data_IF_527490896873
#
_entry.id   IF_527490896873
#
_cell.length_a   1.000
_cell.length_b   1.000
_cell.length_c   1.000
_cell.angle_alpha   90.00
_cell.angle_beta   90.00
_cell.angle_gamma   90.00
#
_symmetry.space_group_name_H-M   'P 1'
#
loop_
_entity.id
_entity.type
_entity.pdbx_description
1 polymer ?
#
# COMPACT_ATOMS: atom_id res chain seq x y z
N UNK A 1 16.87 11.10 -27.21
CA UNK A 1 15.85 12.50 -27.05
C UNK A 1 17.30 13.06 -26.46
N UNK A 2 17.28 14.82 -26.32
CA UNK A 2 18.09 15.33 -25.94
C UNK A 2 17.55 15.59 -24.72
N UNK A 3 18.37 15.06 -23.79
CA UNK A 3 17.24 16.01 -21.52
C UNK A 3 17.33 17.52 -22.15
N UNK A 4 16.10 17.72 -21.99
CA UNK A 4 15.62 19.08 -22.21
C UNK A 4 16.67 20.25 -21.01
N UNK A 5 17.34 21.23 -21.71
CA UNK A 5 18.34 21.84 -20.99
C UNK A 5 17.45 21.92 -19.34
N UNK A 6 18.01 22.16 -18.46
CA UNK A 6 18.09 22.63 -17.25
C UNK A 6 17.28 24.03 -17.06
N UNK A 7 16.14 24.07 -16.55
CA UNK A 7 15.95 25.59 -16.36
C UNK A 7 16.69 26.37 -15.38
N UNK A 8 17.73 26.73 -15.35
CA UNK A 8 19.10 28.00 -14.14
C UNK A 8 17.50 28.42 -13.12
N UNK A 9 16.79 29.19 -13.41
CA UNK A 9 15.58 29.91 -12.62
C UNK A 9 14.99 29.03 -11.73
N UNK A 10 14.59 27.96 -12.17
CA UNK A 10 13.73 26.86 -11.16
C UNK A 10 14.84 25.85 -10.35
N UNK A 11 16.15 25.67 -10.65
CA UNK A 11 16.56 24.78 -9.63
C UNK A 11 17.50 25.61 -9.20
N UNK A 12 18.04 24.86 -8.19
CA UNK A 12 19.29 25.39 -7.22
C UNK A 12 20.11 24.26 -7.26
N UNK A 13 21.49 24.30 -7.87
CA UNK A 13 22.55 23.60 -7.99
C UNK A 13 23.11 23.39 -6.11
N UNK A 14 23.35 22.56 -6.00
CA UNK A 14 23.80 21.90 -4.57
C UNK A 14 23.02 21.70 -3.52
N UNK A 15 21.28 22.19 -3.46
CA UNK A 15 20.45 21.62 -2.77
C UNK A 15 19.98 20.11 -2.82
N UNK A 16 19.89 20.13 -1.82
CA UNK A 16 19.64 18.32 -1.34
C UNK A 16 17.92 17.87 -1.88
N UNK A 17 17.19 19.17 -1.70
CA UNK A 17 15.76 18.95 -1.72
C UNK A 17 14.99 19.69 -3.06
N UNK A 18 13.69 19.30 -3.15
CA UNK A 18 12.92 20.29 -4.04
C UNK A 18 11.29 20.16 -3.27
N UNK A 19 10.36 20.88 -3.58
CA UNK A 19 9.51 21.49 -2.88
C UNK A 19 8.50 21.16 -3.58
N UNK A 20 7.00 20.17 -2.92
CA UNK A 20 6.10 20.11 -3.77
C UNK A 20 5.20 20.71 -2.87
N UNK A 21 4.40 21.53 -4.31
CA UNK A 21 2.80 22.42 -3.89
C UNK A 21 1.44 21.93 -4.42
N UNK A 22 0.71 21.80 -3.20
CA UNK A 22 -0.25 21.13 -3.72
C UNK A 22 -1.72 22.14 -3.74
N UNK A 23 -2.08 22.12 -4.48
CA UNK A 23 -3.25 23.68 -4.41
C UNK A 23 -4.43 22.90 -3.79
N UNK A 24 -5.10 21.56 -4.22
CA UNK A 24 -6.13 20.97 -3.68
C UNK A 24 -5.93 19.47 -3.93
N UNK A 25 -6.18 18.76 -3.18
CA UNK A 25 -6.13 17.01 -2.99
C UNK A 25 -7.64 16.82 -3.80
N UNK A 26 -8.46 17.57 -3.33
CA UNK A 26 -9.51 16.90 -4.08
C UNK A 26 -10.28 17.17 -5.35
N UNK A 27 -9.36 17.93 -5.85
CA UNK A 27 -9.67 18.90 -7.27
C UNK A 27 -9.10 17.04 -8.29
N UNK A 28 -9.56 16.36 -9.37
CA UNK A 28 -9.78 15.40 -9.93
C UNK A 28 -9.81 14.62 -9.90
N UNK A 29 -9.90 13.55 -10.97
CA UNK A 29 -10.63 12.24 -10.49
C UNK A 29 -10.45 11.63 -9.26
N UNK A 30 -8.80 11.49 -8.99
CA UNK A 30 -8.17 10.44 -8.04
C UNK A 30 -8.87 10.43 -6.64
N UNK A 31 -9.58 11.48 -6.36
CA UNK A 31 -10.49 11.60 -4.90
C UNK A 31 -11.83 11.68 -5.45
N UNK A 32 -12.11 11.57 -6.93
CA UNK A 32 -13.69 11.61 -6.68
C UNK A 32 -14.50 10.70 -5.69
N UNK A 33 -15.19 11.54 -4.90
CA UNK A 33 -15.87 11.19 -4.41
C UNK A 33 -15.86 11.45 -2.67
N UNK A 34 -14.43 11.17 -2.41
CA UNK A 34 -14.09 11.54 -0.79
C UNK A 34 -14.54 12.93 -0.11
N UNK A 35 -15.44 12.68 0.71
CA UNK A 35 -15.46 13.91 1.63
C UNK A 35 -14.30 14.74 2.01
N UNK A 36 -14.26 16.38 1.35
CA UNK A 36 -13.32 16.77 2.03
C UNK A 36 -13.43 17.08 3.66
N UNK A 37 -11.95 17.10 4.08
CA UNK A 37 -11.44 16.79 5.37
C UNK A 37 -10.97 15.38 5.49
N UNK A 38 -11.28 14.39 4.88
CA UNK A 38 -11.25 12.73 5.02
C UNK A 38 -9.88 12.86 5.23
N UNK A 39 -8.83 13.06 4.21
CA UNK A 39 -7.48 13.45 3.94
C UNK A 39 -6.55 14.01 5.34
N UNK A 40 -5.76 13.44 5.71
CA UNK A 40 -5.20 14.29 7.16
C UNK A 40 -4.00 14.56 6.76
N UNK A 41 -3.14 13.42 5.81
CA UNK A 41 -1.67 13.72 5.75
C UNK A 41 -1.27 12.39 4.80
N UNK A 42 -0.39 12.86 3.77
CA UNK A 42 0.43 12.18 2.67
C UNK A 42 1.39 10.95 3.63
N UNK A 43 1.20 9.66 3.09
CA UNK A 43 2.60 8.64 3.46
C UNK A 43 3.50 9.16 2.05
N UNK A 44 4.85 9.26 2.07
CA UNK A 44 5.82 9.78 1.24
C UNK A 44 6.35 8.20 0.70
N UNK A 45 6.15 7.96 -0.35
CA UNK A 45 7.37 6.90 -0.50
C UNK A 45 8.18 7.30 -1.56
N UNK A 46 9.18 6.81 -1.59
CA UNK A 46 10.30 6.55 -2.62
C UNK A 46 10.56 5.21 -3.31
N UNK A 47 10.23 5.26 -4.72
CA UNK A 47 10.72 4.54 -5.42
C UNK A 47 12.04 3.95 -5.82
N UNK A 48 13.03 2.86 -5.30
CA UNK A 48 14.13 2.55 -6.48
C UNK A 48 14.37 2.43 -7.67
N UNK A 49 15.65 2.80 -8.09
CA UNK A 49 16.08 3.01 -9.52
C UNK A 49 15.64 1.26 -9.70
N UNK A 50 15.49 1.31 -11.25
CA UNK A 50 15.21 -0.06 -11.90
C UNK A 50 16.13 -0.40 -11.67
N UNK A 51 16.18 -1.89 -11.96
CA UNK A 51 17.25 -3.48 -11.88
C UNK A 51 17.33 -3.11 -13.60
N UNK A 52 18.87 -3.96 -13.89
CA UNK A 52 19.13 -4.76 -15.46
C UNK A 52 17.78 -5.61 -15.81
N UNK A 53 17.63 -6.10 -16.85
CA UNK A 53 17.01 -7.44 -16.90
C UNK A 53 15.84 -8.20 -16.22
N UNK A 54 14.81 -7.19 -15.35
CA UNK A 54 13.65 -7.11 -14.32
C UNK A 54 12.69 -8.54 -15.51
N UNK A 55 12.60 -9.71 -15.08
CA UNK A 55 11.68 -10.44 -16.23
C UNK A 55 10.44 -9.47 -15.62
N UNK A 56 9.43 -10.33 -16.61
CA UNK A 56 7.93 -9.82 -15.95
C UNK A 56 7.44 -10.53 -15.01
N UNK A 57 7.94 -10.92 -13.91
CA UNK A 57 7.95 -12.24 -13.11
C UNK A 57 7.20 -11.08 -11.99
N UNK A 58 5.99 -11.01 -11.48
CA UNK A 58 5.04 -10.55 -10.62
C UNK A 58 5.28 -11.01 -9.19
N UNK A 59 6.70 -11.98 -9.24
CA UNK A 59 7.02 -12.89 -7.81
C UNK A 59 8.44 -12.49 -7.04
N UNK A 60 9.05 -11.07 -8.03
CA UNK A 60 10.43 -10.73 -7.57
C UNK A 60 10.16 -10.31 -6.18
N UNK A 61 9.10 -9.27 -5.51
CA UNK A 61 9.29 -8.85 -4.51
C UNK A 61 8.11 -9.72 -3.56
N UNK A 62 6.94 -9.91 -4.07
CA UNK A 62 6.24 -10.66 -3.32
C UNK A 62 4.86 -11.67 -4.13
N UNK A 63 3.94 -11.92 -3.96
CA UNK A 63 3.05 -12.64 -4.55
C UNK A 63 2.24 -11.84 -5.34
N UNK A 64 2.48 -11.80 -6.49
CA UNK A 64 1.93 -11.15 -7.98
C UNK A 64 2.19 -9.19 -7.46
N UNK A 65 3.12 -8.89 -7.48
CA UNK A 65 3.49 -7.66 -6.78
C UNK A 65 4.00 -6.76 -7.90
N UNK A 66 4.25 -5.69 -7.70
CA UNK A 66 4.77 -4.63 -9.05
C UNK A 66 6.48 -5.15 -8.56
N UNK A 67 7.38 -4.90 -9.54
CA UNK A 67 8.59 -4.90 -9.22
C UNK A 67 9.28 -4.07 -8.74
N UNK A 68 8.52 -2.85 -8.44
CA UNK A 68 9.19 -1.99 -7.96
C UNK A 68 9.71 -1.89 -6.25
N UNK A 69 10.74 -1.32 -5.67
CA UNK A 69 11.38 -1.16 -4.02
C UNK A 69 10.79 -0.49 -3.43
N UNK A 70 9.40 -0.03 -2.97
CA UNK A 70 9.28 1.13 -1.91
C UNK A 70 10.24 0.86 -1.07
N UNK A 71 10.46 2.28 -0.46
CA UNK A 71 10.86 2.89 0.71
C UNK A 71 10.14 3.96 0.89
N UNK A 72 9.63 3.87 2.98
CA UNK A 72 9.08 4.55 3.28
C UNK A 72 9.55 6.00 3.84
N UNK A 73 9.30 6.98 3.32
CA UNK A 73 10.20 8.25 3.40
C UNK A 73 9.78 8.63 4.63
N UNK A 74 8.17 8.90 5.06
CA UNK A 74 7.90 9.08 6.18
C UNK A 74 6.34 9.88 5.62
N UNK A 75 5.69 10.55 6.82
CA UNK A 75 4.16 11.10 6.16
C UNK A 75 4.54 12.85 6.56
N UNK A 76 3.21 13.75 5.77
CA UNK A 76 3.36 15.45 5.69
C UNK A 76 1.96 15.55 5.57
N UNK A 77 2.21 16.25 6.56
CA UNK A 77 0.23 16.96 6.46
C UNK A 77 -0.47 17.50 5.48
N UNK A 78 -1.58 17.21 5.28
CA UNK A 78 -2.47 18.02 4.35
C UNK A 78 -3.19 19.17 5.21
N UNK A 79 -3.25 20.41 4.65
CA UNK A 79 -4.06 21.31 5.32
C UNK A 79 -5.67 21.25 5.11
N UNK A 80 -6.33 21.92 6.22
CA UNK A 80 -7.83 21.73 6.23
C UNK A 80 -8.20 22.13 4.84
N UNK A 81 -7.93 22.69 4.19
CA UNK A 81 -8.69 23.37 2.88
C UNK A 81 -8.18 22.58 1.34
N UNK A 82 -7.54 21.37 1.65
CA UNK A 82 -6.98 20.23 1.10
C UNK A 82 -5.73 20.52 0.36
N UNK A 83 -5.42 21.67 1.07
CA UNK A 83 -3.65 21.95 -0.14
C UNK A 83 -2.52 21.46 0.57
N UNK A 84 -1.47 21.11 0.17
CA UNK A 84 -0.41 20.56 0.55
C UNK A 84 0.79 21.56 0.41
N UNK A 85 1.83 22.14 1.52
CA UNK A 85 3.36 22.28 0.77
C UNK A 85 4.68 21.37 1.83
N UNK A 86 5.33 20.81 0.91
CA UNK A 86 6.29 20.14 1.57
C UNK A 86 7.44 19.80 0.96
N UNK A 87 8.68 19.78 1.37
CA UNK A 87 9.92 19.26 0.81
C UNK A 87 10.29 17.77 0.85
N UNK A 88 11.15 17.61 -0.21
CA UNK A 88 11.07 15.95 -0.96
C UNK A 88 12.83 15.79 -1.15
N UNK A 89 13.21 14.80 -1.11
CA UNK A 89 14.68 14.77 -1.83
C UNK A 89 14.83 14.62 -3.19
N UNK A 90 15.28 15.68 -3.32
CA UNK A 90 15.81 15.87 -5.26
C UNK A 90 16.06 14.41 -5.90
N UNK A 91 15.76 14.59 -7.09
CA UNK A 91 16.60 13.62 -7.80
C UNK A 91 15.80 12.21 -7.50
N UNK A 92 14.50 12.32 -6.84
CA UNK A 92 14.32 10.78 -6.28
C UNK A 92 13.08 10.49 -6.82
N UNK A 93 12.48 9.70 -7.31
CA UNK A 93 11.46 9.30 -7.69
C UNK A 93 10.07 8.43 -6.45
N UNK A 94 9.13 9.53 -6.55
CA UNK A 94 8.37 9.78 -4.65
C UNK A 94 7.13 9.23 -5.50
N UNK A 95 6.26 8.87 -4.55
CA UNK A 95 4.75 8.40 -4.76
C UNK A 95 4.33 8.80 -3.27
N UNK A 96 2.92 9.80 -3.75
CA UNK A 96 2.26 9.83 -2.68
C UNK A 96 0.97 9.11 -2.29
N UNK A 97 0.89 8.68 -1.33
CA UNK A 97 -0.94 7.96 -0.58
C UNK A 97 -1.21 8.84 -0.07
N UNK A 98 -2.59 9.65 -0.38
CA UNK A 98 -3.37 10.49 0.95
C UNK A 98 -4.21 9.19 1.71
N UNK A 99 -3.87 9.92 3.06
CA UNK A 99 -4.30 8.93 4.41
C UNK A 99 -5.74 9.30 5.23
N UNK A 100 -6.00 8.43 5.80
CA UNK A 100 -7.05 8.99 6.29
C UNK A 100 -6.76 9.31 8.06
N UNK A 101 -7.91 9.48 8.62
CA UNK A 101 -7.76 9.98 9.89
C UNK A 101 -7.04 8.48 11.16
N UNK A 102 -6.82 7.44 11.01
CA UNK A 102 -6.23 6.48 10.89
C UNK A 102 -5.13 5.82 10.48
N UNK A 103 -4.60 6.50 9.26
CA UNK A 103 -2.99 6.34 8.75
C UNK A 103 -3.43 5.49 7.61
N UNK A 104 -4.87 5.13 7.36
CA UNK A 104 -5.08 4.00 6.22
C UNK A 104 -4.81 4.81 4.59
N UNK A 105 -4.23 4.18 3.43
CA UNK A 105 -4.17 4.73 2.21
C UNK A 105 -5.89 5.09 1.84
N UNK A 106 -6.25 6.09 1.38
CA UNK A 106 -7.61 6.06 0.47
C UNK A 106 -7.29 5.97 -0.89
N UNK A 107 -6.46 6.48 -1.37
CA UNK A 107 -5.70 5.97 -2.97
C UNK A 107 -4.46 5.62 -3.39
N UNK A 108 -4.07 5.48 -4.18
CA UNK A 108 -2.67 5.09 -4.25
C UNK A 108 -2.32 5.97 -5.98
N UNK A 109 -0.91 6.83 -5.83
CA UNK A 109 -0.29 7.05 -7.13
C UNK A 109 0.42 5.82 -7.51
N UNK A 110 -0.02 5.17 -8.34
CA UNK A 110 0.82 4.21 -9.11
C UNK A 110 2.06 4.69 -9.87
N UNK A 111 2.08 5.89 -10.32
CA UNK A 111 3.56 6.95 -10.84
C UNK A 111 3.72 7.17 -9.95
N UNK A 112 5.22 7.89 -10.30
CA UNK A 112 5.97 8.83 -9.77
C UNK A 112 5.94 10.38 -10.09
N UNK A 113 6.44 11.18 -9.32
CA UNK A 113 6.67 12.43 -9.34
C UNK A 113 8.74 12.82 -8.97
N UNK A 114 9.11 13.40 -9.83
CA UNK A 114 10.80 13.55 -9.66
C UNK A 114 10.96 15.60 -9.58
N UNK A 115 11.57 15.75 -8.26
CA UNK A 115 11.85 17.07 -8.37
C UNK A 115 13.39 17.52 -8.12
N UNK A 116 13.81 18.67 -9.40
CA UNK A 116 14.97 18.79 -9.65
C UNK A 116 15.33 19.51 -8.30
N UNK A 117 16.84 19.53 -7.74
CA UNK A 117 17.08 20.09 -7.01
C UNK A 117 16.81 21.80 -6.69
N UNK A 118 16.25 21.98 -5.80
CA UNK A 118 15.71 23.67 -5.29
C UNK A 118 14.72 23.71 -6.35
N UNK A 119 14.04 22.64 -7.01
CA UNK A 119 12.53 23.04 -7.56
C UNK A 119 11.32 23.08 -7.07
N UNK A 120 10.50 23.73 -7.10
CA UNK A 120 9.71 23.60 -6.94
C UNK A 120 8.03 23.22 -8.09
N UNK A 121 7.69 21.59 -7.59
CA UNK A 121 6.56 20.90 -8.09
C UNK A 121 5.65 21.16 -7.88
N UNK A 122 3.93 22.04 -8.70
CA UNK A 122 3.26 21.95 -8.34
C UNK A 122 1.78 20.86 -8.85
N UNK A 123 1.47 20.90 -8.47
CA UNK A 123 0.20 19.99 -8.69
C UNK A 123 -1.07 20.47 -8.15
N UNK A 124 -2.19 21.05 -8.84
CA UNK A 124 -3.76 21.24 -9.02
C UNK A 124 -4.69 20.24 -7.86
N UNK A 125 -4.42 18.88 -8.06
CA UNK A 125 -5.10 18.22 -7.09
C UNK A 125 -4.23 16.71 -7.78
N UNK A 126 -5.14 15.65 -7.28
CA UNK A 126 -4.93 14.45 -7.35
C UNK A 126 -5.71 13.62 -8.60
N UNK A 127 -4.49 14.02 -9.40
CA UNK A 127 -5.11 13.35 -11.17
C UNK A 127 -5.93 14.06 -11.75
N UNK A 128 -5.77 15.38 -12.08
CA UNK A 128 -6.21 16.61 -12.48
C UNK A 128 -6.40 16.21 -13.88
N UNK A 129 -7.18 16.64 -14.44
CA UNK A 129 -7.54 16.92 -15.85
C UNK A 129 -6.64 17.71 -16.73
N UNK A 130 -5.81 17.55 -17.20
CA UNK A 130 -5.15 17.99 -18.25
C UNK A 130 -5.49 19.26 -19.27
N UNK A 131 -6.89 18.98 -19.66
CA UNK A 131 -7.45 20.56 -20.35
C UNK A 131 -8.49 21.02 -19.44
N UNK A 132 -8.48 21.19 -18.75
CA UNK A 132 -8.98 22.01 -17.56
C UNK A 132 -7.82 23.16 -17.14
N UNK A 133 -7.89 24.29 -17.06
CA UNK A 133 -7.11 25.92 -17.06
C UNK A 133 -8.00 25.69 -14.95
N UNK A 134 -6.75 25.46 -14.04
CA UNK A 134 -7.26 25.21 -12.45
C UNK A 134 -8.04 26.79 -12.35
N UNK A 135 -8.79 27.22 -11.78
CA UNK A 135 -9.09 28.37 -11.00
C UNK A 135 -8.24 28.58 -9.73
N UNK A 136 -7.44 29.46 -10.14
CA UNK A 136 -6.35 30.54 -8.67
C UNK A 136 -6.93 30.13 -7.68
N UNK A 137 -6.41 29.72 -6.86
CA UNK A 137 -7.47 29.81 -5.18
C UNK A 137 -5.92 30.19 -4.38
N UNK A 138 -6.24 31.45 -3.14
CA UNK A 138 -5.17 31.56 -2.22
C UNK A 138 -5.47 29.85 -1.21
N UNK A 139 -4.58 29.40 -1.48
CA UNK A 139 -4.61 28.33 -0.35
C UNK A 139 -3.55 28.84 0.96
N UNK A 140 -4.39 27.85 2.28
CA UNK A 140 -2.81 27.67 3.15
C UNK A 140 -1.74 27.34 3.09
N UNK A 141 -1.57 26.02 1.48
CA UNK A 141 0.14 25.91 1.44
C UNK A 141 0.81 27.50 0.78
N UNK A 142 -0.02 28.37 0.36
CA UNK A 142 0.87 29.51 -0.36
C UNK A 142 1.00 30.50 0.79
N UNK A 143 1.02 30.26 2.19
CA UNK A 143 1.20 31.08 2.96
C UNK A 143 2.19 30.46 4.56
N UNK A 144 2.42 29.09 4.26
CA UNK A 144 3.16 28.32 5.26
C UNK A 144 4.63 28.17 4.52
N UNK A 145 5.47 27.99 5.28
CA UNK A 145 6.67 27.15 5.09
C UNK A 145 6.20 25.31 4.72
N UNK A 146 7.77 25.26 3.69
CA UNK A 146 7.00 24.09 3.36
C UNK A 146 7.28 23.05 4.77
N UNK A 147 6.48 21.74 5.04
CA UNK A 147 7.02 20.58 5.73
C UNK A 147 7.95 19.98 5.04
N UNK A 148 8.81 19.67 6.52
CA UNK A 148 9.44 18.13 6.69
C UNK A 148 9.16 16.90 6.44
N UNK A 149 9.30 16.11 5.78
CA UNK A 149 8.95 14.85 6.08
C UNK A 149 9.38 14.11 7.45
N UNK A 150 7.93 14.25 8.03
CA UNK A 150 8.28 13.24 9.86
C UNK A 150 8.57 11.85 9.23
N UNK A 151 9.90 11.37 10.24
CA UNK A 151 10.20 10.77 9.75
C UNK A 151 9.65 9.03 10.61
N UNK A 152 9.12 7.93 9.91
CA UNK A 152 8.68 6.84 10.16
C UNK A 152 9.59 6.27 11.78
N UNK A 153 8.45 5.99 12.89
CA UNK A 153 9.28 5.54 13.59
C UNK A 153 10.74 4.73 13.59
N UNK A 154 11.92 4.18 14.11
CA UNK A 154 13.32 3.39 13.43
C UNK A 154 13.57 4.07 12.09
N UNK A 155 12.83 4.93 11.49
CA UNK A 155 13.87 6.05 10.21
C UNK A 155 13.44 4.89 8.86
N UNK A 156 13.68 6.28 7.73
CA UNK A 156 13.73 5.53 6.70
C UNK A 156 13.71 4.31 6.35
N UNK A 157 13.54 3.74 5.74
CA UNK A 157 13.65 2.10 5.10
C UNK A 157 12.70 1.74 4.36
N UNK A 158 13.39 0.67 3.96
CA UNK A 158 12.68 -0.82 2.86
C UNK A 158 11.92 -1.35 3.98
N UNK A 159 10.55 -1.66 2.98
CA UNK A 159 9.78 -2.16 4.41
C UNK A 159 9.82 -3.64 4.03
N UNK A 160 9.85 -4.59 4.96
CA UNK A 160 9.73 -6.31 4.93
C UNK A 160 8.50 -6.40 5.43
N UNK A 161 8.17 -7.51 5.35
CA UNK A 161 7.60 -8.83 5.64
C UNK A 161 7.72 -9.44 7.01
N UNK A 162 9.15 -9.71 6.70
CA UNK A 162 9.72 -10.34 7.76
C UNK A 162 10.03 -10.01 9.49
N UNK A 163 10.63 -8.51 8.92
CA UNK A 163 10.87 -7.30 9.97
C UNK A 163 9.38 -6.38 10.50
N UNK A 164 8.86 -6.49 9.51
CA UNK A 164 7.74 -5.95 9.99
C UNK A 164 6.41 -6.35 10.61
N UNK A 165 6.04 -7.28 9.54
CA UNK A 165 4.43 -8.23 9.62
C UNK A 165 4.83 -9.30 10.53
N UNK A 166 5.52 -10.09 10.37
CA UNK A 166 6.16 -11.35 11.37
C UNK A 166 5.67 -11.01 12.90
N UNK A 167 6.41 -9.80 13.17
CA UNK A 167 6.19 -9.77 14.47
C UNK A 167 4.88 -10.21 14.79
N UNK A 168 3.98 -8.93 14.42
CA UNK A 168 2.45 -9.17 14.83
C UNK A 168 1.92 -10.22 14.72
N UNK A 169 2.23 -11.38 13.57
CA UNK A 169 1.83 -12.07 13.56
C UNK A 169 2.09 -13.07 14.61
N UNK A 170 3.54 -13.19 15.30
CA UNK A 170 4.12 -13.74 16.31
C UNK A 170 3.25 -13.87 17.50
N UNK A 171 3.35 -12.22 17.81
CA UNK A 171 2.14 -12.18 18.94
C UNK A 171 1.15 -11.94 19.29
N UNK A 172 0.07 -11.80 18.10
CA UNK A 172 -1.27 -12.13 18.12
C UNK A 172 -1.96 -12.97 17.15
N UNK A 173 -1.28 -13.66 16.34
CA UNK A 173 -2.05 -14.64 16.07
C UNK A 173 -1.72 -16.20 15.82
N UNK A 174 -0.04 -16.39 16.06
CA UNK A 174 0.72 -17.98 16.13
C UNK A 174 -0.22 -19.15 17.34
N UNK A 175 -0.66 -18.29 18.45
CA UNK A 175 -1.37 -18.45 19.68
C UNK A 175 -2.32 -19.70 19.54
N UNK A 176 -2.87 -19.59 18.37
CA UNK A 176 -3.79 -20.46 17.49
C UNK A 176 -3.64 -20.92 16.05
N UNK A 177 -2.56 -19.62 15.37
CA UNK A 177 -2.32 -20.15 13.88
C UNK A 177 -0.90 -20.81 13.94
N UNK A 178 -1.19 -21.85 14.55
CA UNK A 178 0.43 -22.68 15.03
C UNK A 178 0.84 -23.49 13.74
N UNK A 179 -0.16 -23.62 12.93
CA UNK A 179 0.08 -25.08 12.05
C UNK A 179 -0.45 -26.19 12.38
N UNK A 180 -0.83 -26.48 14.00
CA UNK A 180 -0.90 -27.66 14.43
C UNK A 180 -2.46 -28.23 14.46
N UNK A 181 -3.33 -27.19 13.67
CA UNK A 181 -4.71 -27.94 13.27
C UNK A 181 -4.52 -27.55 11.78
N UNK A 182 -6.21 -27.79 11.67
CA UNK A 182 -6.51 -27.22 10.11
C UNK A 182 -6.51 -25.13 9.48
N UNK A 183 -6.15 -24.89 10.87
CA UNK A 183 -6.32 -22.95 10.39
C UNK A 183 -4.89 -23.09 9.73
N UNK A 184 -4.76 -21.69 8.87
CA UNK A 184 -3.95 -21.16 8.49
C UNK A 184 -2.54 -21.00 9.70
N UNK A 185 -1.42 -20.89 8.83
CA UNK A 185 -0.41 -21.11 9.65
C UNK A 185 0.58 -19.90 9.46
N UNK A 186 0.69 -19.18 10.49
CA UNK A 186 1.57 -18.00 10.60
C UNK A 186 2.80 -17.62 11.54
N UNK A 187 3.02 -18.77 11.52
CA UNK A 187 4.58 -19.54 12.31
C UNK A 187 5.71 -18.84 11.12
N UNK A 188 6.47 -17.98 11.74
CA UNK A 188 7.66 -17.43 10.88
C UNK A 188 8.51 -18.98 10.76
N UNK A 189 9.59 -18.30 9.78
CA UNK A 189 10.66 -19.08 9.48
C UNK A 189 10.75 -20.34 8.66
N UNK A 190 9.55 -20.47 7.89
CA UNK A 190 8.82 -21.75 7.20
C UNK A 190 9.19 -20.90 5.70
N UNK A 191 9.68 -21.33 5.20
CA UNK A 191 9.89 -20.99 3.77
C UNK A 191 9.12 -21.87 2.70
N UNK A 192 8.68 -21.19 1.81
CA UNK A 192 7.80 -22.58 0.73
C UNK A 192 9.38 -22.68 -0.30
N UNK A 193 9.28 -23.84 -0.95
CA UNK A 193 10.23 -24.09 -1.68
C UNK A 193 10.53 -23.97 -3.18
N UNK A 194 8.74 -23.09 -3.57
CA UNK A 194 8.56 -22.98 -4.94
C UNK A 194 8.73 -21.81 -5.33
N UNK A 195 8.34 -21.03 -4.28
CA UNK A 195 8.38 -19.35 -4.07
C UNK A 195 9.25 -18.68 -3.81
N UNK A 196 10.04 -19.27 -2.56
CA UNK A 196 10.97 -18.94 -1.74
C UNK A 196 10.55 -17.68 -0.48
N UNK A 197 9.08 -18.03 -0.82
CA UNK A 197 9.07 -16.60 0.41
C UNK A 197 8.14 -17.53 1.73
N UNK A 198 8.11 -16.72 2.81
CA UNK A 198 7.71 -17.19 4.06
C UNK A 198 5.65 -17.85 4.00
N UNK A 199 5.62 -18.81 4.46
CA UNK A 199 4.61 -19.79 4.22
C UNK A 199 3.32 -18.88 4.85
N UNK A 200 4.00 -18.46 6.05
CA UNK A 200 2.65 -16.76 7.18
C UNK A 200 2.54 -16.03 6.06
N UNK A 201 3.24 -15.51 5.11
CA UNK A 201 3.31 -14.49 4.44
C UNK A 201 2.09 -15.06 3.22
N UNK A 202 2.73 -16.20 2.55
CA UNK A 202 1.35 -16.50 1.39
C UNK A 202 0.28 -17.08 2.04
N UNK A 203 0.32 -17.53 3.02
CA UNK A 203 -1.12 -18.37 4.20
C UNK A 203 -1.99 -16.89 4.30
N UNK A 204 -1.64 -15.49 4.60
CA UNK A 204 -1.91 -13.94 5.04
C UNK A 204 -2.28 -13.45 3.66
N UNK A 205 -1.89 -14.03 2.55
CA UNK A 205 -2.31 -13.35 1.48
C UNK A 205 -4.04 -13.08 1.14
N UNK A 206 -4.56 -14.29 1.18
CA UNK A 206 -5.90 -14.70 0.90
C UNK A 206 -7.24 -13.68 1.36
N UNK A 207 -6.25 -12.96 2.56
CA UNK A 207 -7.32 -11.76 3.52
C UNK A 207 -6.78 -10.94 3.17
N UNK A 208 -6.21 -10.36 2.42
CA UNK A 208 -5.91 -9.38 2.08
C UNK A 208 -6.49 -8.88 0.48
N UNK A 209 -6.78 -7.39 0.51
CA UNK A 209 -7.18 -6.49 -0.54
C UNK A 209 -6.30 -5.60 -1.37
N UNK A 210 -5.45 -6.60 -2.85
CA UNK A 210 -4.54 -5.37 -3.04
C UNK A 210 -4.50 -5.35 -4.65
N UNK A 211 -4.07 -4.68 -5.45
CA UNK A 211 -3.97 -4.13 -6.55
C UNK A 211 -3.09 -5.35 -7.05
N UNK A 212 -3.49 -6.49 -8.02
CA UNK A 212 -2.21 -7.32 -8.69
C UNK A 212 -1.84 -6.40 -10.24
N UNK A 213 -0.16 -7.04 -10.27
CA UNK A 213 0.61 -6.46 -11.78
C UNK A 213 -0.13 -6.18 -12.91
N UNK A 214 -1.42 -6.73 -12.98
CA UNK A 214 -1.82 -6.02 -14.42
C UNK A 214 -3.23 -5.38 -14.12
N UNK A 215 -3.56 -4.89 -13.15
CA UNK A 215 -4.64 -4.00 -12.75
C UNK A 215 -4.73 -2.85 -13.95
N UNK A 216 -5.91 -2.81 -13.80
CA UNK A 216 -6.29 -1.71 -15.47
C UNK A 216 -5.40 -0.11 -14.96
N UNK A 217 -5.09 -0.03 -15.97
CA UNK A 217 -3.99 1.48 -16.74
C UNK A 217 -4.95 2.61 -15.53
N UNK A 218 -6.20 2.80 -15.76
CA UNK A 218 -7.03 3.69 -15.56
C UNK A 218 -7.04 4.34 -14.26
N UNK A 219 -7.65 5.25 -13.51
CA UNK A 219 -7.37 5.80 -12.35
C UNK A 219 -8.37 4.85 -11.50
N UNK A 220 -8.12 4.51 -10.78
CA UNK A 220 -8.81 3.14 -9.52
C UNK A 220 -9.66 4.49 -8.64
N UNK A 221 -10.80 3.90 -8.49
CA UNK A 221 -11.73 4.35 -7.27
C UNK A 221 -10.78 4.84 -5.98
N UNK A 222 -11.09 5.87 -5.51
CA UNK A 222 -10.63 5.71 -4.06
C UNK A 222 -11.29 4.72 -3.37
N UNK A 223 -10.62 3.89 -1.95
CA UNK A 223 -11.03 3.15 -1.61
C UNK A 223 -11.38 1.31 -2.06
N UNK A 224 -10.95 1.50 -3.46
CA UNK A 224 -11.08 0.03 -4.17
C UNK A 224 -10.01 -1.02 -3.85
N UNK A 225 -8.85 -0.65 -3.44
CA UNK A 225 -8.13 -1.85 -2.86
C UNK A 225 -8.06 -1.28 -1.57
N UNK A 226 -6.50 -1.26 -0.91
CA UNK A 226 -6.32 -0.98 0.45
C UNK A 226 -6.49 -1.62 2.10
N UNK A 227 -5.96 -1.37 2.75
CA UNK A 227 -6.05 -1.68 3.80
C UNK A 227 -7.71 -1.96 4.85
N UNK A 228 -8.13 -0.97 4.46
CA UNK A 228 -9.75 -0.74 4.52
C UNK A 228 -10.82 -1.50 3.95
N UNK A 229 -10.50 -1.93 2.76
CA UNK A 229 -11.22 -3.20 2.65
C UNK A 229 -10.59 -4.52 2.37
N UNK A 230 -9.52 -4.69 2.64
CA UNK A 230 -9.13 -6.22 3.16
C UNK A 230 -9.98 -6.86 4.46
N UNK A 231 -10.13 -7.71 4.08
CA UNK A 231 -10.76 -8.92 5.09
C UNK A 231 -10.04 -8.98 6.15
N UNK A 232 -8.69 -9.06 6.07
CA UNK A 232 -8.38 -9.03 7.51
C UNK A 232 -8.82 -8.33 8.22
N UNK A 233 -8.09 -7.07 7.68
CA UNK A 233 -8.49 -5.87 8.67
C UNK A 233 -9.70 -6.18 9.22
N UNK A 234 -10.93 -5.75 8.15
CA UNK A 234 -12.13 -6.23 8.35
C UNK A 234 -12.58 -6.94 9.59
N UNK A 235 -12.18 -8.28 9.42
CA UNK A 235 -12.41 -9.51 10.66
C UNK A 235 -11.93 -8.98 12.11
N UNK A 236 -10.42 -8.27 12.07
CA UNK A 236 -9.34 -7.59 13.42
C UNK A 236 -10.43 -6.59 13.65
N UNK A 237 -11.26 -5.66 13.22
CA UNK A 237 -12.45 -5.06 13.47
C UNK A 237 -13.11 -5.20 13.94
N UNK A 238 -13.65 -6.16 13.82
CA UNK A 238 -14.89 -6.49 13.93
C UNK A 238 -14.98 -7.30 15.58
N UNK A 239 -13.66 -7.92 15.85
CA UNK A 239 -13.04 -8.54 16.81
C UNK A 239 -12.98 -10.19 16.54
N UNK A 240 -11.87 -10.43 16.36
CA UNK A 240 -11.39 -12.10 15.78
C UNK A 240 -10.93 -12.41 17.23
N UNK A 241 -11.57 -14.11 17.90
CA UNK A 241 -11.33 -13.88 19.16
C UNK A 241 -10.47 -13.57 20.14
N UNK A 242 -10.86 -12.20 20.23
CA UNK A 242 -10.31 -11.52 21.68
C UNK A 242 -8.93 -10.57 21.08
N UNK A 243 -8.37 -11.00 19.83
CA UNK A 243 -6.85 -10.51 19.72
C UNK A 243 -7.29 -8.97 19.43
N UNK A 244 -6.26 -8.29 20.16
CA UNK A 244 -6.06 -6.59 20.33
C UNK A 244 -4.84 -6.64 19.97
N UNK A 245 -4.83 -5.62 18.85
CA UNK A 245 -3.61 -5.32 18.54
C UNK A 245 -3.44 -3.27 19.01
N UNK A 246 -1.89 -3.39 19.04
CA UNK A 246 -1.78 -2.22 19.62
C UNK A 246 -2.16 -1.12 18.41
N UNK A 247 -1.78 0.13 18.51
CA UNK A 247 -1.60 0.97 17.72
C UNK A 247 -0.48 0.76 16.42
N UNK A 248 0.68 0.47 17.25
CA UNK A 248 1.68 0.51 16.14
C UNK A 248 1.56 -0.70 15.13
N UNK A 249 1.05 -1.83 15.84
CA UNK A 249 0.72 -2.88 15.09
C UNK A 249 -0.67 -2.97 13.80
N UNK A 250 -1.35 -1.97 14.10
CA UNK A 250 -2.21 -1.13 13.47
C UNK A 250 -1.69 -0.93 12.11
N UNK A 251 -0.80 0.37 12.41
CA UNK A 251 -0.41 1.02 11.59
C UNK A 251 0.93 0.04 10.42
N UNK A 252 1.26 -0.93 10.97
CA UNK A 252 2.09 -1.61 10.45
C UNK A 252 1.53 -2.87 9.38
N UNK A 253 0.20 -3.39 10.10
CA UNK A 253 -0.53 -3.88 8.84
C UNK A 253 -1.25 -3.34 7.60
N UNK A 254 -1.19 -1.80 8.02
CA UNK A 254 -1.69 -0.87 6.91
C UNK A 254 -1.01 -0.26 6.16
N UNK A 255 0.50 -0.29 6.66
CA UNK A 255 1.47 0.56 6.17
C UNK A 255 1.78 -1.50 4.85
N UNK A 256 1.31 -2.34 5.19
CA UNK A 256 2.01 -3.51 4.67
C UNK A 256 1.21 -3.71 3.23
N UNK A 257 -0.34 -3.45 3.81
CA UNK A 257 -1.33 -3.86 2.71
C UNK A 257 -1.47 -2.55 1.60
N UNK A 258 -1.08 -1.48 2.01
CA UNK A 258 -1.10 -0.23 1.38
C UNK A 258 0.34 -0.08 0.99
N UNK A 259 0.99 -1.18 0.93
CA UNK A 259 2.29 -1.02 -0.12
C UNK A 259 2.43 -1.82 -0.77
N UNK A 260 1.25 -2.27 -1.54
CA UNK A 260 1.07 -3.54 -2.04
C UNK A 260 1.16 -5.14 -1.50
N UNK A 261 1.68 -4.81 -0.51
CA UNK A 261 2.21 -6.63 0.55
C UNK A 261 3.52 -7.24 -0.08
N UNK A 262 4.31 -6.24 -0.04
CA UNK A 262 5.74 -6.65 -0.16
C UNK A 262 6.04 -7.90 0.81
N UNK A 263 6.80 -8.88 0.07
CA UNK A 263 7.52 -9.48 1.17
C UNK A 263 9.33 -9.44 1.45
N UNK A 264 9.64 -8.65 0.10
CA UNK A 264 10.80 -8.66 0.33
C UNK A 264 11.63 -7.14 0.19
N UNK A 265 12.16 -6.34 0.67
CA UNK A 265 12.90 -5.03 0.33
C UNK A 265 13.97 -5.33 -0.65
N UNK A 266 14.06 -6.03 -1.57
CA UNK A 266 15.08 -6.15 -2.52
C UNK A 266 15.02 -7.64 -3.42
N UNK A 267 15.35 -7.28 -4.31
CA UNK A 267 15.48 -8.64 -5.33
C UNK A 267 16.45 -9.75 -4.51
N UNK A 268 15.84 -10.83 -4.56
CA UNK A 268 16.73 -12.08 -4.28
C UNK A 268 17.46 -12.07 -5.59
N UNK A 269 18.71 -12.10 -5.36
CA UNK A 269 19.78 -12.60 -6.40
C UNK A 269 19.39 -13.76 -7.20
N UNK A 270 18.57 -14.75 -6.24
CA UNK A 270 19.00 -16.19 -6.93
C UNK A 270 18.01 -16.04 -7.60
N UNK A 271 16.80 -15.45 -8.48
CA UNK A 271 15.46 -15.73 -8.99
C UNK A 271 16.46 -15.02 -10.52
N UNK A 272 17.29 -14.36 -10.04
CA UNK A 272 18.24 -13.66 -11.70
C UNK A 272 19.44 -13.88 -11.66
N UNK A 273 19.84 -15.67 -12.27
CA UNK A 273 21.01 -16.63 -11.89
C UNK A 273 21.72 -15.02 -12.39
N UNK A 274 23.14 -14.64 -11.84
CA UNK A 274 24.03 -14.13 -12.20
C UNK A 274 23.90 -12.41 -11.83
N UNK A 275 23.08 -11.72 -11.82
CA UNK A 275 22.82 -10.53 -11.39
C UNK A 275 22.89 -9.66 -10.38
N UNK A 276 23.62 -8.87 -10.36
CA UNK A 276 23.99 -8.44 -8.23
C UNK A 276 23.23 -7.19 -8.95
N UNK A 277 21.93 -6.97 -8.51
CA UNK A 277 20.89 -6.49 -8.59
C UNK A 277 21.26 -5.62 -7.45
N UNK A 278 21.33 -5.61 -6.36
CA UNK A 278 21.93 -4.69 -5.31
C UNK A 278 23.01 -3.60 -5.79
N UNK A 279 24.18 -3.90 -6.09
CA UNK A 279 25.43 -3.30 -7.09
C UNK A 279 24.78 -2.30 -7.88
N UNK A 280 23.60 -2.71 -8.81
CA UNK A 280 23.32 -2.08 -10.17
C UNK A 280 22.68 -0.90 -9.34
N UNK A 281 21.54 -1.56 -8.30
CA UNK A 281 20.70 -0.28 -7.95
C UNK A 281 21.61 0.56 -7.10
N UNK A 282 22.72 0.38 -6.60
CA UNK A 282 23.48 1.27 -5.79
C UNK A 282 24.33 2.36 -6.92
N UNK A 283 24.87 2.03 -7.59
CA UNK A 283 25.51 2.53 -8.76
C UNK A 283 24.40 3.49 -9.42
N UNK A 284 23.69 2.74 -9.49
CA UNK A 284 22.22 3.68 -10.35
C UNK A 284 21.41 5.30 -9.45
N UNK A 285 22.06 4.62 -8.05
CA UNK A 285 21.24 5.90 -7.34
C UNK A 285 22.05 6.76 -6.86
N UNK A 286 23.54 6.16 -6.97
CA UNK A 286 24.34 7.49 -6.95
C UNK A 286 24.45 8.43 -7.98
N UNK A 287 24.65 7.57 -9.51
CA UNK A 287 24.87 8.12 -10.54
C UNK A 287 23.73 9.31 -10.81
N UNK A 288 22.57 8.77 -10.66
CA UNK A 288 21.36 9.65 -10.57
C UNK A 288 20.45 10.62 -9.89
N UNK A 289 20.76 10.48 -8.27
CA UNK A 289 19.89 10.82 -7.11
C UNK A 289 21.50 11.77 -6.57
N UNK A 290 22.34 11.24 -6.96
CA UNK A 290 24.07 11.69 -6.13
C UNK A 290 24.22 11.44 -4.67
N UNK A 291 23.67 10.55 -4.42
CA UNK A 291 23.81 9.87 -2.85
C UNK A 291 23.83 8.44 -2.96
N UNK A 292 24.26 7.65 -2.30
CA UNK A 292 24.19 6.43 -2.11
C UNK A 292 23.87 5.97 -0.98
N UNK A 293 22.54 4.97 -1.37
CA UNK A 293 22.10 4.45 -0.39
C UNK A 293 22.76 3.18 0.37
N UNK A 294 22.87 3.17 1.15
CA UNK A 294 23.60 2.04 2.26
C UNK A 294 22.21 1.46 2.84
N UNK A 295 21.31 0.92 2.34
CA UNK A 295 20.14 0.10 2.58
C UNK A 295 20.32 -1.23 3.38
N UNK A 296 21.65 -2.04 3.20
CA UNK A 296 22.23 -2.48 4.59
C UNK A 296 21.79 -2.18 5.73
N UNK A 297 22.92 -0.95 5.90
CA UNK A 297 22.95 -0.42 7.13
C UNK A 297 21.78 -0.15 7.78
N UNK A 298 20.70 0.47 6.87
CA UNK A 298 19.22 0.96 7.12
C UNK A 298 18.36 -0.48 7.86
N UNK A 299 18.24 -1.48 7.32
CA UNK A 299 17.90 -2.76 7.74
C UNK A 299 18.56 -3.07 9.10
N UNK A 300 19.86 -3.06 8.77
CA UNK A 300 20.67 -3.54 10.42
C UNK A 300 20.03 -2.55 11.36
N UNK A 301 20.10 -1.09 10.79
CA UNK A 301 19.48 -0.12 12.23
C UNK A 301 18.13 -0.64 13.15
N UNK A 302 17.37 -0.46 11.59
CA UNK A 302 15.64 -1.12 12.13
C UNK A 302 15.97 -2.19 12.43
N UNK A 303 16.54 -3.75 12.32
CA UNK A 303 16.35 -4.48 12.82
C UNK A 303 16.74 -4.67 14.50
N UNK A 304 17.87 -3.50 15.05
CA UNK A 304 18.54 -3.39 16.00
C UNK A 304 17.76 -2.51 16.75
N UNK A 305 16.73 -1.42 16.19
CA UNK A 305 15.90 -0.66 16.80
C UNK A 305 14.53 -1.47 17.26
N UNK A 306 14.14 -2.47 16.33
CA UNK A 306 12.95 -3.85 16.76
C UNK A 306 13.56 -4.56 18.08
N UNK A 307 14.82 -4.90 17.94
CA UNK A 307 15.12 -5.87 19.10
C UNK A 307 15.32 -5.10 20.23
N UNK A 308 15.43 -3.42 20.48
CA UNK A 308 15.74 -2.90 21.70
C UNK A 308 13.95 -2.72 22.31
N UNK A 309 13.02 -2.57 21.31
CA UNK A 309 11.28 -2.75 21.67
C UNK A 309 10.97 -3.38 22.84
N UNK A 310 10.29 -3.70 23.84
CA UNK A 310 10.12 -5.19 24.49
C UNK A 310 9.44 -5.64 23.61
N UNK A 311 9.31 -7.08 23.51
CA UNK A 311 9.07 -8.27 23.43
C UNK A 311 7.66 -8.08 24.17
N UNK A 312 6.32 -7.93 23.12
CA UNK A 312 5.31 -8.25 23.89
C UNK A 312 4.70 -9.48 23.96
N UNK A 313 4.67 -10.21 25.03
CA UNK A 313 4.32 -11.46 25.61
C UNK A 313 3.42 -12.14 24.76
N UNK A 314 3.06 -13.31 23.80
CA UNK A 314 2.22 -13.74 23.08
C UNK A 314 1.06 -14.23 23.91
N UNK A 315 -0.03 -13.34 23.17
CA UNK A 315 -1.70 -12.67 23.72
C UNK A 315 -2.34 -14.51 23.67
N UNK A 316 -2.56 -15.03 25.12
CA UNK A 316 -3.40 -16.26 24.74
C UNK A 316 -5.06 -15.37 24.11
N UNK A 317 -5.36 -15.63 23.15
CA UNK A 317 -7.01 -15.34 22.94
C UNK A 317 -7.63 -16.02 24.31
N UNK A 318 -8.41 -15.03 25.11
CA UNK A 318 -9.40 -16.48 26.19
C UNK A 318 -10.66 -16.60 24.49
N UNK A 319 -10.66 -18.40 24.89
CA UNK A 319 -11.60 -18.58 23.44
C UNK A 319 -13.11 -17.99 24.49
N UNK A 320 -13.55 -16.86 23.83
CA UNK A 320 -15.14 -16.80 23.64
C UNK A 320 -15.54 -18.22 22.81
N UNK A 321 -15.68 -18.75 23.75
CA UNK A 321 -17.39 -19.68 23.52
C UNK A 321 -18.35 -19.04 22.40
N UNK A 322 -18.00 -18.70 21.00
CA UNK A 322 -19.60 -18.08 20.40
C UNK A 322 -20.70 -19.13 20.45
N UNK A 323 -21.48 -18.80 21.76
CA UNK A 323 -22.64 -19.17 21.76
C UNK A 323 -23.49 -18.41 20.07
N UNK A 324 -23.64 -19.57 19.32
CA UNK A 324 -23.84 -19.73 18.32
C UNK A 324 -25.45 -18.25 18.93
N UNK A 325 -25.40 -17.30 18.41
CA UNK A 325 -26.30 -16.32 18.55
C UNK A 325 -27.25 -16.45 17.72
N UNK A 326 -28.09 -17.22 17.90
CA UNK A 326 -29.54 -18.00 17.24
C UNK A 326 -29.82 -15.74 16.33
N UNK A 327 -29.18 -16.15 15.51
CA UNK A 327 -29.28 -14.59 14.82
C UNK A 327 -31.12 -14.44 13.94
N UNK A 328 -31.74 -14.01 15.29
CA UNK A 328 -33.45 -13.96 15.03
C UNK A 328 -33.03 -12.85 14.18
N UNK A 329 -33.45 -13.44 12.88
CA UNK A 329 -33.86 -13.09 11.37
C UNK A 329 -35.69 -12.15 11.73
N UNK A 330 -35.69 -12.54 12.56
CA UNK A 330 -37.09 -11.65 12.63
C UNK A 330 -37.21 -10.12 12.31
N UNK A 331 -37.10 -9.49 11.18
CA UNK A 331 -36.80 -8.70 10.38
C UNK A 331 -35.96 -8.62 8.75
N UNK A 332 -35.62 -9.49 8.56
CA UNK A 332 -34.90 -9.76 7.21
C UNK A 332 -36.05 -10.17 6.22
N UNK A 333 -36.44 -9.41 5.10
CA UNK A 333 -37.84 -9.81 3.91
C UNK A 333 -37.75 -11.23 3.69
N UNK A 334 -36.61 -12.06 4.05
CA UNK A 334 -36.33 -13.51 3.40
C UNK A 334 -35.43 -14.61 4.81
N UNK A 335 -36.62 -15.51 4.95
CA UNK A 335 -36.09 -16.62 5.31
C UNK A 335 -35.69 -17.25 4.44
N UNK A 336 -35.06 -18.79 4.59
CA UNK A 336 -34.33 -19.71 4.14
C UNK A 336 -35.01 -20.31 2.92
N UNK A 337 -36.60 -20.29 3.61
CA UNK A 337 -37.21 -20.88 2.31
C UNK A 337 -37.58 -19.90 1.24
N UNK A 338 -38.02 -18.48 1.74
CA UNK A 338 -37.99 -17.42 0.32
C UNK A 338 -36.61 -17.44 -0.25
N UNK A 339 -35.66 -17.47 0.35
CA UNK A 339 -34.04 -17.58 0.06
C UNK A 339 -33.99 -18.73 -1.73
N UNK A 340 -34.13 -19.87 -1.09
CA UNK A 340 -34.18 -21.13 -2.01
C UNK A 340 -34.99 -21.08 -3.41
N UNK A 341 -36.87 -20.66 -2.42
CA UNK A 341 -37.42 -20.30 -3.89
C UNK A 341 -36.65 -18.91 -4.41
N UNK A 342 -36.02 -18.15 -4.15
CA UNK A 342 -35.97 -17.16 -5.31
C UNK A 342 -34.90 -17.46 -5.83
N UNK A 343 -33.85 -18.32 -5.41
CA UNK A 343 -32.79 -19.19 -6.02
C UNK A 343 -32.78 -20.32 -7.29
N UNK A 344 -34.05 -21.11 -6.28
CA UNK A 344 -34.62 -22.02 -7.76
C UNK A 344 -35.65 -20.84 -8.58
N UNK A 345 -35.91 -20.03 -8.78
CA UNK A 345 -36.85 -19.49 -9.65
C UNK A 345 -35.47 -18.32 -10.36
N UNK A 346 -34.82 -17.68 -9.89
CA UNK A 346 -33.22 -17.47 -10.52
C UNK A 346 -32.68 -18.24 -11.68
N UNK A 347 -32.94 -19.51 -11.11
CA UNK A 347 -32.29 -21.22 -11.90
C UNK A 347 -33.20 -21.34 -12.70
N UNK A 348 -34.29 -21.20 -12.99
CA UNK A 348 -35.11 -21.27 -13.84
C UNK A 348 -35.30 -20.28 -14.93
N UNK A 349 -34.64 -19.29 -14.90
CA UNK A 349 -35.41 -17.88 -15.68
C UNK A 349 -33.72 -17.45 -16.68
N UNK A 350 -32.76 -18.14 -15.65
CA UNK A 350 -31.55 -18.24 -16.39
C UNK A 350 -31.26 -19.24 -17.79
N UNK A 351 -31.80 -19.70 -17.67
CA UNK A 351 -31.71 -21.04 -18.96
C UNK A 351 -31.85 -20.42 -20.16
N UNK A 352 -32.10 -19.72 -20.53
CA UNK A 352 -32.08 -18.93 -21.96
C UNK A 352 -32.06 -17.69 -22.47
N UNK A 353 -31.47 -16.98 -23.16
CA UNK A 353 -31.48 -15.54 -22.92
C UNK A 353 -31.59 -15.41 -24.58
N UNK A 354 -33.18 -14.52 -24.93
CA UNK A 354 -32.60 -14.24 -26.42
C UNK A 354 -32.35 -13.08 -26.91
N UNK A 355 -31.30 -13.15 -27.07
CA UNK A 355 -29.91 -12.15 -27.74
C UNK A 355 -30.43 -10.65 -29.24
N UNK A 356 -31.23 -11.68 -29.97
CA UNK A 356 -32.25 -10.87 -31.17
C UNK A 356 -33.34 -11.99 -31.50
N UNK A 357 -33.90 -12.16 -32.18
CA UNK A 357 -34.95 -12.07 -32.79
C UNK A 357 -34.63 -13.68 -33.41
N UNK A 358 -35.10 -15.05 -32.70
CA UNK A 358 -34.27 -16.23 -33.27
C UNK A 358 -32.61 -16.72 -32.85
N UNK A 359 -31.84 -15.66 -31.69
CA UNK A 359 -30.73 -16.03 -31.51
C UNK A 359 -30.96 -15.77 -29.91
N UNK A 360 -31.05 -17.30 -29.79
CA UNK A 360 -30.94 -17.71 -28.04
C UNK A 360 -30.02 -18.77 -27.63
N UNK A 361 -29.37 -17.65 -26.94
CA UNK A 361 -28.04 -18.33 -25.62
C UNK A 361 -28.27 -18.86 -24.56
N UNK A 362 -28.40 -20.45 -24.95
CA UNK A 362 -28.14 -21.40 -23.35
C UNK A 362 -26.98 -21.51 -22.50
N UNK A 363 -27.61 -21.30 -20.82
CA UNK A 363 -26.61 -21.82 -19.86
C UNK A 363 -26.55 -22.83 -19.83
N UNK A 364 -25.39 -23.77 -19.65
CA UNK A 364 -25.18 -25.05 -19.52
C UNK A 364 -25.08 -24.93 -17.72
#
# INVERSE_FOLDING_TARGET
TPVPPIIPDRTKPGTKEATVFIQDIYEGEGLKGVPRGTVKAFRVLSYEYAYNKTPSDHWAQGVQSGWDITRLLGTVPVEEDGSALFTIPANTPISLQPLDSCGRAVQWMRSWLTGMPGETVSCIGCHEDQNQIPIPKRVVASTIKPHAIALPEGGQRPFTFELEVQPVLDRACIACHDGSNKLADFTGGRIDDFTGFGKSYLNLHPYIHRQGPEAEIEVLNPYEYHASTSQLIKMLKTGHHGVELTDKEWKTLYNWIDFNAPYHSKFKANIFKGVEQISRRTELTEKYAGSGVDWQSEIRAYADYLGKQPKPSPVKPERREYKDKEVNVKGWPFDATTAKSMLAKEQETKKSIELAPGIVMNFV
#
